data_IF_967553166839
#
_entry.id   IF_967553166839
#
_cell.length_a   1.000
_cell.length_b   1.000
_cell.length_c   1.000
_cell.angle_alpha   90.00
_cell.angle_beta   90.00
_cell.angle_gamma   90.00
#
_symmetry.space_group_name_H-M   'P 1'
#
loop_
_entity.id
_entity.type
_entity.pdbx_description
1 polymer ?
#
# COMPACT_ATOMS: atom_id res chain seq x y z
N UNK A 1 12.51 -50.78 16.53
CA UNK A 1 12.98 -50.08 17.80
C UNK A 1 13.15 -48.25 16.79
N UNK A 2 12.15 -47.30 17.04
CA UNK A 2 10.98 -47.02 18.14
C UNK A 2 10.82 -45.56 17.48
N UNK A 3 9.62 -45.65 17.00
CA UNK A 3 8.34 -45.04 18.26
C UNK A 3 9.15 -44.16 19.12
N UNK A 4 9.55 -42.69 18.84
CA UNK A 4 8.76 -42.02 19.73
C UNK A 4 9.83 -40.63 19.37
N UNK A 5 9.22 -39.62 18.85
CA UNK A 5 8.47 -38.79 19.68
C UNK A 5 7.31 -37.69 18.71
N UNK A 6 6.35 -38.19 18.41
CA UNK A 6 5.10 -37.57 17.94
C UNK A 6 4.11 -37.30 19.32
N UNK A 7 4.51 -36.19 19.73
CA UNK A 7 3.48 -35.18 21.01
C UNK A 7 3.74 -34.22 21.25
N UNK A 8 2.71 -33.60 20.47
CA UNK A 8 2.51 -32.02 20.58
C UNK A 8 0.90 -32.04 20.34
N UNK A 9 -0.21 -31.79 21.36
CA UNK A 9 -1.38 -31.56 21.00
C UNK A 9 -2.14 -30.29 20.07
N UNK A 10 -3.41 -31.11 19.68
CA UNK A 10 -4.05 -29.93 18.78
C UNK A 10 -4.64 -29.36 19.22
N UNK A 11 -4.34 -28.14 19.55
CA UNK A 11 -5.51 -26.93 19.63
C UNK A 11 -6.55 -26.78 18.25
N UNK A 12 -7.52 -26.57 18.79
CA UNK A 12 -8.78 -25.98 17.78
C UNK A 12 -9.15 -24.68 17.31
N UNK A 13 -7.74 -24.17 16.46
CA UNK A 13 -8.29 -22.53 15.89
C UNK A 13 -9.99 -22.21 15.43
N UNK A 14 -10.90 -21.28 16.47
CA UNK A 14 -12.11 -20.90 15.92
C UNK A 14 -11.67 -20.24 14.62
N UNK A 15 -13.40 -20.36 13.66
CA UNK A 15 -13.46 -19.73 12.86
C UNK A 15 -13.18 -18.59 12.47
N UNK A 16 -12.12 -17.84 11.64
CA UNK A 16 -12.08 -16.44 10.99
C UNK A 16 -13.05 -16.21 10.20
N UNK A 17 -14.07 -15.34 10.05
CA UNK A 17 -15.34 -14.74 8.77
C UNK A 17 -14.15 -13.70 8.47
N UNK A 18 -13.92 -13.79 7.19
CA UNK A 18 -13.42 -12.87 6.80
C UNK A 18 -14.39 -12.45 5.40
N UNK A 19 -14.96 -11.01 5.75
CA UNK A 19 -15.66 -10.70 4.91
C UNK A 19 -15.12 -9.58 3.99
N UNK A 20 -15.66 -9.62 2.49
CA UNK A 20 -14.95 -8.93 1.44
C UNK A 20 -15.32 -7.87 1.49
N UNK A 21 -14.20 -6.95 0.75
CA UNK A 21 -13.52 -5.94 0.51
C UNK A 21 -13.98 -5.06 -0.86
N UNK A 22 -15.18 -3.77 -1.12
CA UNK A 22 -14.90 -3.35 -2.38
C UNK A 22 -13.22 -2.61 -2.97
N UNK A 23 -13.25 -1.81 -4.19
CA UNK A 23 -12.31 -2.26 -4.75
C UNK A 23 -11.89 -0.65 -5.00
N UNK A 24 -10.26 -0.73 -5.42
CA UNK A 24 -8.80 0.23 -5.31
C UNK A 24 -9.10 1.68 -4.80
N UNK A 25 -8.08 1.20 -3.90
CA UNK A 25 -7.25 2.19 -3.33
C UNK A 25 -5.84 1.67 -2.99
N UNK A 26 -4.49 2.62 -3.65
CA UNK A 26 -3.57 2.52 -4.08
C UNK A 26 -2.77 1.83 -2.40
N UNK A 27 -2.62 0.83 -2.39
CA UNK A 27 -1.72 0.26 -1.12
C UNK A 27 -0.27 0.93 -1.13
N UNK A 28 -0.01 2.74 -0.70
CA UNK A 28 1.16 2.82 -1.04
C UNK A 28 1.88 2.68 0.61
N UNK A 29 3.60 1.63 0.11
CA UNK A 29 3.97 1.17 1.83
C UNK A 29 4.52 2.44 2.46
N UNK A 30 4.25 2.58 3.58
CA UNK A 30 4.65 3.52 4.76
C UNK A 30 6.46 3.92 4.29
N UNK A 31 6.50 4.96 3.75
CA UNK A 31 8.08 5.39 4.22
C UNK A 31 8.19 5.27 5.63
N UNK A 32 9.60 4.72 5.65
CA UNK A 32 10.24 4.91 7.56
C UNK A 32 10.91 6.04 7.47
N UNK A 33 10.35 7.00 8.49
CA UNK A 33 11.31 7.99 8.60
C UNK A 33 12.60 7.26 9.57
N UNK A 34 13.42 7.51 8.93
CA UNK A 34 14.79 7.91 10.15
C UNK A 34 14.72 9.20 10.58
N UNK A 35 14.53 8.99 11.86
CA UNK A 35 15.21 10.17 12.60
C UNK A 35 16.45 10.79 12.52
N UNK A 36 16.64 11.96 12.46
CA UNK A 36 17.77 12.43 12.15
C UNK A 36 18.51 12.47 13.41
N UNK A 37 19.79 11.48 14.02
CA UNK A 37 20.76 11.45 14.95
C UNK A 37 20.85 13.28 15.14
N UNK A 38 20.44 14.13 16.07
CA UNK A 38 20.94 15.03 16.40
C UNK A 38 21.93 14.97 17.59
N UNK A 39 23.37 15.54 17.47
CA UNK A 39 24.44 15.28 18.85
C UNK A 39 24.03 15.62 19.61
N UNK A 40 24.71 14.63 20.71
CA UNK A 40 24.69 14.95 22.00
C UNK A 40 25.85 14.74 22.46
N UNK A 41 26.01 15.81 23.23
CA UNK A 41 27.55 16.17 23.51
C UNK A 41 28.80 15.62 24.16
N UNK A 42 29.86 15.49 23.67
CA UNK A 42 30.78 14.51 24.13
C UNK A 42 31.22 15.01 26.00
N UNK A 43 30.64 13.65 26.70
CA UNK A 43 31.25 13.18 27.95
C UNK A 43 32.57 12.81 27.66
N UNK A 44 33.76 13.19 28.13
CA UNK A 44 35.02 12.35 28.23
C UNK A 44 35.13 11.37 28.78
N UNK A 45 36.06 10.45 27.91
CA UNK A 45 36.26 9.29 29.01
C UNK A 45 37.07 9.08 29.44
N UNK A 46 36.77 8.67 31.01
CA UNK A 46 37.38 8.15 32.03
C UNK A 46 37.54 6.79 32.21
N UNK A 47 38.59 5.87 31.84
CA UNK A 47 38.92 4.46 31.60
C UNK A 47 39.18 4.18 32.53
N UNK A 48 38.80 2.87 33.90
CA UNK A 48 39.34 2.37 34.67
C UNK A 48 39.04 0.75 34.49
N UNK A 49 40.30 -0.07 34.96
CA UNK A 49 40.28 -1.34 34.31
C UNK A 49 39.42 -2.52 35.44
N UNK A 50 38.96 -3.77 34.37
CA UNK A 50 38.58 -4.71 34.83
C UNK A 50 38.67 -5.26 36.12
N UNK A 51 37.52 -6.10 36.27
CA UNK A 51 37.71 -7.78 36.77
C UNK A 51 36.66 -8.46 36.54
N UNK A 52 36.82 -9.50 35.91
CA UNK A 52 35.55 -10.75 36.29
C UNK A 52 34.95 -10.97 37.26
N UNK A 53 33.71 -11.88 37.05
CA UNK A 53 32.92 -12.89 37.15
C UNK A 53 31.34 -13.12 37.22
N UNK A 54 31.09 -14.00 36.83
CA UNK A 54 29.69 -15.16 36.98
C UNK A 54 28.14 -14.29 36.46
N UNK A 55 27.28 -15.12 35.87
CA UNK A 55 26.07 -14.59 35.07
C UNK A 55 24.67 -14.97 36.57
N UNK A 56 24.12 -13.76 36.93
CA UNK A 56 23.57 -13.72 38.01
C UNK A 56 21.83 -13.66 37.20
N UNK A 57 20.91 -14.83 37.13
CA UNK A 57 19.67 -14.95 37.43
C UNK A 57 18.80 -13.86 37.25
N UNK A 58 18.25 -14.24 36.26
CA UNK A 58 16.66 -13.34 35.89
C UNK A 58 15.92 -13.02 37.11
N UNK A 59 16.34 -11.75 37.74
CA UNK A 59 15.31 -11.09 38.62
C UNK A 59 13.98 -10.60 38.18
N UNK A 60 12.65 -11.31 38.52
CA UNK A 60 11.62 -10.46 37.95
C UNK A 60 11.25 -9.00 38.75
N UNK A 61 11.53 -8.08 37.68
CA UNK A 61 11.44 -7.11 37.99
C UNK A 61 10.03 -6.26 38.06
N UNK A 62 10.08 -6.24 39.49
CA UNK A 62 8.47 -5.66 40.58
C UNK A 62 7.98 -4.37 39.93
N UNK A 63 7.34 -4.20 38.68
CA UNK A 63 6.60 -3.09 37.58
C UNK A 63 6.29 -2.37 38.98
N UNK A 64 6.55 -0.86 39.22
CA UNK A 64 5.66 -0.23 40.40
C UNK A 64 4.02 -0.23 39.87
N UNK A 65 3.29 -0.66 41.19
CA UNK A 65 2.33 -0.87 41.21
C UNK A 65 0.82 -0.29 40.32
N UNK A 66 1.43 1.17 40.15
CA UNK A 66 0.55 2.01 38.82
C UNK A 66 0.95 1.73 37.34
N UNK A 67 1.85 0.80 37.13
CA UNK A 67 2.40 0.39 36.01
C UNK A 67 1.84 -0.97 35.26
N UNK A 68 1.07 -1.67 36.54
CA UNK A 68 0.97 -2.72 36.50
C UNK A 68 -0.53 -2.72 35.99
N UNK A 69 -1.68 -1.92 36.95
CA UNK A 69 -3.08 -1.52 36.40
C UNK A 69 -3.47 -1.29 35.05
N UNK A 70 -2.52 0.00 34.68
CA UNK A 70 -2.91 0.45 33.48
C UNK A 70 -2.50 -0.67 32.32
N UNK A 71 -1.33 -0.86 32.49
CA UNK A 71 -0.69 -2.07 31.43
C UNK A 71 -1.85 -3.63 30.93
N UNK A 72 -2.75 -3.75 32.61
CA UNK A 72 -4.08 -4.41 32.19
C UNK A 72 -5.03 -4.25 31.88
N UNK A 73 -5.68 -2.89 31.91
CA UNK A 73 -6.84 -2.29 31.68
C UNK A 73 -6.58 -2.28 29.60
N UNK A 74 -4.84 -1.72 29.66
CA UNK A 74 -5.50 -1.54 28.20
C UNK A 74 -5.05 -2.94 26.98
N UNK A 75 -4.56 -3.99 28.02
CA UNK A 75 -5.12 -5.57 27.13
C UNK A 75 -6.27 -6.03 27.45
N UNK A 76 -7.01 -5.77 28.58
CA UNK A 76 -7.93 -6.30 28.90
C UNK A 76 -9.48 -5.60 27.95
N UNK A 77 -9.73 -4.08 28.28
CA UNK A 77 -10.37 -3.25 27.88
C UNK A 77 -10.09 -2.76 26.79
N UNK A 78 -8.94 -2.61 25.97
CA UNK A 78 -8.36 -1.65 24.67
C UNK A 78 -8.27 -2.81 23.82
N UNK A 79 -7.90 -4.09 23.95
CA UNK A 79 -7.46 -5.35 23.04
C UNK A 79 -5.76 -5.17 22.36
N UNK A 80 -5.11 -4.13 23.32
CA UNK A 80 -3.57 -4.21 22.94
C UNK A 80 -3.19 -5.57 23.05
N UNK A 81 -1.81 -6.06 22.42
CA UNK A 81 -1.23 -6.55 22.50
C UNK A 81 -0.54 -6.07 23.68
N UNK A 82 0.42 -7.37 24.52
CA UNK A 82 1.51 -7.04 25.97
C UNK A 82 2.17 -6.06 25.49
N UNK A 83 2.97 -6.09 25.17
CA UNK A 83 3.96 -5.41 24.02
C UNK A 83 3.40 -3.89 23.74
N UNK A 84 2.21 -4.04 23.17
CA UNK A 84 2.18 -2.34 23.00
C UNK A 84 1.23 -1.58 24.25
N UNK A 85 0.70 -2.38 24.97
CA UNK A 85 0.37 -2.22 26.50
C UNK A 85 1.30 -1.61 26.98
N UNK A 86 2.20 -2.18 27.47
CA UNK A 86 3.80 -1.79 28.52
C UNK A 86 4.22 -0.55 27.64
N UNK A 87 4.23 -0.33 26.50
CA UNK A 87 4.67 1.02 25.84
C UNK A 87 3.65 2.21 25.50
N UNK A 88 2.44 1.98 25.75
CA UNK A 88 1.36 2.72 25.69
C UNK A 88 1.50 3.32 27.30
N UNK A 89 1.28 2.48 28.13
CA UNK A 89 1.31 2.64 29.57
C UNK A 89 1.68 3.40 30.30
N UNK A 90 3.36 3.52 29.88
CA UNK A 90 4.48 4.78 29.75
C UNK A 90 4.26 6.29 29.28
N UNK A 91 2.85 6.26 28.75
CA UNK A 91 2.39 7.84 28.56
C UNK A 91 1.01 8.25 29.36
N UNK A 92 0.66 6.96 29.90
CA UNK A 92 -0.50 7.24 30.95
C UNK A 92 0.09 7.02 32.49
N UNK A 93 -1.46 7.81 33.18
CA UNK A 93 -1.27 7.90 34.79
C UNK A 93 -2.71 7.91 34.84
N UNK A 94 -3.56 6.96 35.24
CA UNK A 94 -5.02 7.05 35.84
C UNK A 94 -4.87 5.83 36.98
N UNK A 95 -5.68 6.19 37.77
CA UNK A 95 -6.06 5.43 39.22
C UNK A 95 -7.58 4.62 38.73
N UNK A 96 -8.27 4.31 38.05
CA UNK A 96 -9.64 4.37 37.78
C UNK A 96 -9.88 4.45 36.31
N UNK A 97 -10.77 3.46 36.33
CA UNK A 97 -11.60 3.42 35.08
C UNK A 97 -12.04 4.02 34.17
N UNK A 98 -13.02 4.89 34.81
CA UNK A 98 -14.36 5.65 34.69
C UNK A 98 -14.37 6.54 33.22
N UNK A 99 -13.12 7.62 33.68
CA UNK A 99 -12.75 8.27 31.97
C UNK A 99 -11.95 7.72 31.35
N UNK A 100 -11.49 6.72 31.02
CA UNK A 100 -11.02 5.51 29.81
C UNK A 100 -12.47 4.98 29.95
N UNK A 101 -13.16 4.67 30.53
CA UNK A 101 -14.36 3.33 29.85
C UNK A 101 -15.23 4.88 29.34
N UNK A 102 -15.60 5.43 29.56
CA UNK A 102 -16.32 6.80 29.15
C UNK A 102 -15.84 7.13 27.62
N UNK A 103 -14.63 7.14 27.47
CA UNK A 103 -14.25 7.57 26.37
C UNK A 103 -14.07 6.44 25.12
N UNK A 104 -13.79 5.43 25.69
CA UNK A 104 -14.53 4.14 24.86
C UNK A 104 -15.67 3.83 24.85
N UNK A 105 -16.32 4.20 25.41
CA UNK A 105 -18.40 4.29 25.19
C UNK A 105 -18.29 5.12 24.41
N UNK A 106 -18.01 6.41 24.12
CA UNK A 106 -17.88 7.73 23.64
C UNK A 106 -17.96 7.08 22.02
N UNK A 107 -16.86 6.46 21.69
CA UNK A 107 -15.76 5.57 20.16
C UNK A 107 -16.57 4.53 19.88
N UNK A 108 -17.15 3.88 21.08
CA UNK A 108 -18.16 3.37 20.06
C UNK A 108 -19.34 3.81 19.67
N UNK A 109 -20.32 4.56 20.63
CA UNK A 109 -21.52 5.18 19.76
C UNK A 109 -21.27 5.95 18.73
N UNK A 110 -20.58 6.42 18.43
CA UNK A 110 -19.72 6.87 16.95
C UNK A 110 -19.31 5.91 15.88
N UNK A 111 -19.79 4.72 16.17
CA UNK A 111 -19.23 3.81 15.04
C UNK A 111 -17.96 3.10 15.14
N UNK A 112 -17.17 3.27 16.39
CA UNK A 112 -15.71 2.75 16.26
C UNK A 112 -15.76 0.95 16.63
N UNK A 113 -15.17 -0.17 15.60
CA UNK A 113 -14.95 -0.89 16.38
C UNK A 113 -14.12 -1.74 17.55
N UNK A 114 -13.78 -2.27 18.14
CA UNK A 114 -12.80 -2.86 18.82
C UNK A 114 -11.52 -2.82 18.44
N UNK A 115 -11.53 -3.23 16.84
CA UNK A 115 -9.96 -3.15 16.34
C UNK A 115 -9.87 -2.30 15.61
N UNK A 116 -10.76 -0.90 15.71
CA UNK A 116 -10.36 0.55 15.62
C UNK A 116 -9.93 1.28 16.61
N UNK A 117 -10.78 1.05 17.90
CA UNK A 117 -10.14 1.27 19.01
C UNK A 117 -8.84 1.22 19.53
N UNK A 118 -8.54 -0.15 19.72
CA UNK A 118 -7.27 -0.73 19.48
C UNK A 118 -6.24 -0.16 18.98
N UNK A 119 -6.18 0.45 17.59
CA UNK A 119 -5.32 0.58 17.13
C UNK A 119 -4.98 2.15 17.39
N UNK A 120 -5.80 2.72 17.57
CA UNK A 120 -6.18 4.46 17.45
C UNK A 120 -5.75 4.42 19.50
N UNK A 121 -5.89 3.60 20.14
CA UNK A 121 -5.51 3.90 21.65
C UNK A 121 -3.87 3.03 21.18
N UNK A 122 -3.14 2.10 20.82
CA UNK A 122 -1.84 1.95 20.59
C UNK A 122 -1.36 3.12 19.98
N UNK A 123 -1.40 3.80 19.09
CA UNK A 123 -1.33 5.02 18.44
C UNK A 123 -1.24 5.96 19.57
N UNK A 124 -2.30 6.36 20.00
CA UNK A 124 -2.27 7.73 20.71
C UNK A 124 -2.66 7.19 22.22
N UNK A 125 -2.27 6.65 23.12
CA UNK A 125 -2.85 6.23 24.59
C UNK A 125 -3.14 7.54 25.20
N UNK A 126 -2.69 8.25 25.30
CA UNK A 126 -3.18 10.35 25.71
C UNK A 126 -5.10 10.20 25.81
N UNK A 127 -5.39 9.52 24.43
CA UNK A 127 -6.91 9.58 24.04
C UNK A 127 -7.72 9.28 25.48
N UNK A 128 -7.07 7.70 25.99
CA UNK A 128 -8.12 7.96 26.80
C UNK A 128 -7.84 8.54 28.56
N UNK A 129 -7.41 9.37 28.73
CA UNK A 129 -7.13 10.20 29.64
C UNK A 129 -7.74 12.14 29.30
N UNK A 130 -7.94 11.71 28.05
CA UNK A 130 -8.47 13.02 27.81
C UNK A 130 -9.95 13.35 28.03
N UNK A 131 -10.51 14.49 28.27
CA UNK A 131 -12.14 15.19 28.56
C UNK A 131 -12.85 13.92 27.47
N UNK A 132 -13.88 13.60 27.75
CA UNK A 132 -15.03 12.73 26.32
C UNK A 132 -15.85 13.83 26.27
N UNK A 133 -16.38 14.85 27.01
CA UNK A 133 -17.58 16.22 26.31
C UNK A 133 -16.66 17.13 26.19
N UNK A 134 -15.33 17.18 26.88
CA UNK A 134 -15.14 18.69 26.25
C UNK A 134 -13.59 18.57 25.08
N UNK A 135 -13.26 17.24 24.44
CA UNK A 135 -12.28 17.56 23.83
C UNK A 135 -12.74 16.12 22.80
N UNK A 136 -13.11 15.32 22.97
CA UNK A 136 -13.72 14.40 21.90
C UNK A 136 -15.04 14.50 21.61
N UNK A 137 -15.91 14.74 22.13
CA UNK A 137 -17.23 14.94 21.47
C UNK A 137 -17.70 16.06 20.59
N UNK A 138 -17.26 17.66 20.63
CA UNK A 138 -17.44 18.15 19.74
C UNK A 138 -16.23 18.05 18.30
N UNK A 139 -15.68 17.38 18.56
CA UNK A 139 -14.79 16.89 16.97
C UNK A 139 -15.63 15.71 16.47
N UNK A 140 -16.38 14.88 16.90
CA UNK A 140 -16.98 13.69 16.30
C UNK A 140 -18.31 14.19 15.90
N UNK A 141 -19.14 15.01 16.75
CA UNK A 141 -20.16 15.59 16.33
C UNK A 141 -19.61 16.25 15.15
N UNK A 142 -19.01 17.62 14.86
CA UNK A 142 -18.36 18.24 13.81
C UNK A 142 -18.34 17.12 12.81
N UNK A 143 -17.52 15.67 12.95
CA UNK A 143 -17.15 15.00 11.26
C UNK A 143 -18.42 14.17 10.86
N UNK A 144 -19.53 14.05 11.97
CA UNK A 144 -20.82 13.34 12.04
C UNK A 144 -21.61 14.33 11.20
N UNK A 145 -21.47 15.70 10.96
CA UNK A 145 -22.22 16.65 10.17
C UNK A 145 -21.93 16.64 8.34
N UNK A 146 -20.85 15.80 8.49
CA UNK A 146 -20.18 15.35 7.37
C UNK A 146 -20.81 14.45 6.48
N UNK A 147 -21.19 15.25 5.01
CA UNK A 147 -21.77 13.54 4.36
C UNK A 147 -21.26 12.37 3.90
N UNK A 148 -20.53 11.72 4.98
CA UNK A 148 -19.63 10.47 4.84
C UNK A 148 -20.75 9.57 6.13
N UNK A 149 -20.59 8.44 5.58
CA UNK A 149 -20.99 6.95 6.02
C UNK A 149 -20.40 6.74 7.46
N UNK A 150 -20.87 6.48 9.17
CA UNK A 150 -20.39 6.11 9.92
C UNK A 150 -19.09 5.50 10.76
N UNK A 151 -19.11 4.41 9.41
CA UNK A 151 -18.41 3.39 9.17
C UNK A 151 -17.05 4.32 8.23
N UNK A 152 -17.22 4.85 7.32
CA UNK A 152 -15.96 5.43 6.86
C UNK A 152 -15.09 6.41 7.74
N UNK A 153 -16.27 7.16 8.83
CA UNK A 153 -15.58 8.31 9.30
C UNK A 153 -14.69 7.66 10.53
N UNK A 154 -15.00 6.25 11.08
CA UNK A 154 -14.21 5.59 12.41
C UNK A 154 -13.05 5.10 11.50
N UNK A 155 -13.52 4.27 10.03
CA UNK A 155 -12.14 4.01 9.13
C UNK A 155 -10.90 5.30 9.01
N UNK A 156 -11.77 6.59 8.65
CA UNK A 156 -11.02 7.20 8.64
C UNK A 156 -9.90 7.87 9.99
N UNK A 157 -10.56 8.25 10.40
CA UNK A 157 -9.60 8.53 11.84
C UNK A 157 -8.97 7.96 12.82
N UNK A 158 -9.74 6.83 12.42
CA UNK A 158 -8.37 5.74 13.31
C UNK A 158 -7.36 5.67 12.78
N UNK A 159 -7.42 5.73 11.68
CA UNK A 159 -6.22 5.44 10.74
C UNK A 159 -5.09 6.55 11.00
N UNK A 160 -5.81 7.31 11.39
CA UNK A 160 -4.99 9.30 11.72
C UNK A 160 -5.37 9.16 13.35
N UNK A 161 -4.78 9.46 14.29
CA UNK A 161 -5.23 9.64 15.26
C UNK A 161 -4.48 11.19 15.83
N UNK A 162 -3.99 11.13 15.54
CA UNK A 162 -3.04 12.88 15.59
C UNK A 162 -4.07 14.06 15.21
N UNK A 163 -5.60 13.85 14.23
CA UNK A 163 -6.63 14.64 14.72
C UNK A 163 -7.20 15.29 15.74
N UNK A 164 -7.47 14.31 16.86
CA UNK A 164 -8.09 13.85 17.86
C UNK A 164 -6.85 14.95 18.98
N UNK A 165 -5.80 15.22 18.63
CA UNK A 165 -5.34 16.45 19.80
C UNK A 165 -5.02 17.24 18.90
N UNK A 166 -5.69 18.07 17.98
CA UNK A 166 -5.78 18.95 17.38
C UNK A 166 -6.76 20.18 17.74
N UNK A 167 -6.73 21.38 18.17
CA UNK A 167 -7.99 22.46 18.25
C UNK A 167 -9.17 22.18 17.15
N UNK A 168 -10.26 22.07 17.45
CA UNK A 168 -11.32 21.97 16.08
C UNK A 168 -11.67 23.48 15.64
N UNK A 169 -11.33 24.57 16.49
CA UNK A 169 -12.06 25.90 15.98
C UNK A 169 -10.52 26.40 15.07
N UNK A 170 -9.51 26.16 15.36
CA UNK A 170 -7.97 26.49 14.96
C UNK A 170 -7.95 26.23 14.07
N UNK A 171 -7.64 24.82 13.76
CA UNK A 171 -6.87 23.95 12.86
C UNK A 171 -8.05 22.86 12.07
N UNK A 172 -8.53 22.30 12.64
CA UNK A 172 -9.80 21.31 12.16
C UNK A 172 -10.79 22.02 11.01
N UNK A 173 -11.69 22.69 11.43
CA UNK A 173 -12.54 23.67 10.63
C UNK A 173 -12.45 24.62 9.56
N UNK A 174 -11.18 25.00 9.75
CA UNK A 174 -10.41 25.93 9.13
C UNK A 174 -9.59 25.37 7.61
N UNK A 175 -9.26 24.18 8.17
CA UNK A 175 -8.30 23.06 7.20
C UNK A 175 -9.18 22.42 6.43
N UNK A 176 -10.62 21.94 7.12
CA UNK A 176 -11.99 21.49 6.45
C UNK A 176 -12.94 22.60 5.45
N UNK A 177 -12.67 23.75 5.63
CA UNK A 177 -13.23 25.12 5.16
C UNK A 177 -12.44 24.89 3.26
N UNK A 178 -11.27 25.33 3.96
CA UNK A 178 -10.50 25.70 2.98
C UNK A 178 -10.29 24.48 2.00
N UNK A 179 -9.92 23.41 2.41
CA UNK A 179 -10.18 22.25 1.14
C UNK A 179 -11.79 21.77 0.82
N UNK A 180 -12.77 21.93 1.34
CA UNK A 180 -14.08 21.88 0.96
C UNK A 180 -14.32 23.01 0.10
N UNK A 181 -13.85 24.09 -0.06
CA UNK A 181 -13.95 25.25 -1.04
C UNK A 181 -13.33 24.95 -2.22
N UNK A 182 -12.73 24.38 -2.42
CA UNK A 182 -11.15 23.79 -3.85
C UNK A 182 -12.35 22.02 -4.49
N UNK A 183 -12.11 21.10 -3.74
CA UNK A 183 -12.05 19.55 -3.54
C UNK A 183 -13.97 19.29 -3.63
N UNK A 184 -14.65 20.45 -3.11
CA UNK A 184 -16.12 20.67 -2.95
C UNK A 184 -16.81 18.66 -2.44
N UNK A 185 -16.49 18.42 -1.61
CA UNK A 185 -16.69 16.69 -1.39
C UNK A 185 -16.03 16.76 0.01
N UNK A 186 -17.12 16.01 1.04
CA UNK A 186 -16.11 15.79 2.26
C UNK A 186 -15.75 14.27 2.31
N UNK A 187 -15.87 13.36 1.63
CA UNK A 187 -15.03 12.19 1.11
C UNK A 187 -13.77 12.74 0.44
N UNK A 188 -13.27 13.30 -0.11
CA UNK A 188 -12.39 14.10 -0.93
C UNK A 188 -11.62 15.02 0.16
N UNK A 189 -12.16 15.73 0.68
CA UNK A 189 -11.69 16.33 2.36
C UNK A 189 -10.94 15.77 3.01
N UNK A 190 -11.60 14.45 3.21
CA UNK A 190 -11.34 13.67 4.49
C UNK A 190 -10.23 12.85 3.62
N UNK A 191 -10.01 12.62 3.04
CA UNK A 191 -8.90 11.63 2.15
C UNK A 191 -7.67 12.63 2.08
N UNK A 192 -7.65 14.00 1.89
CA UNK A 192 -7.06 14.75 1.46
C UNK A 192 -6.20 15.57 2.93
N UNK A 193 -6.95 15.47 4.24
CA UNK A 193 -6.54 15.70 5.54
C UNK A 193 -5.97 14.20 5.98
N UNK A 194 -6.54 12.98 5.29
CA UNK A 194 -5.15 11.94 5.76
C UNK A 194 -3.73 12.24 5.26
N UNK A 195 -3.29 12.39 4.37
CA UNK A 195 -2.38 12.72 3.44
C UNK A 195 -1.60 13.83 3.46
N UNK A 196 -2.01 14.78 4.52
CA UNK A 196 -1.01 16.33 5.23
C UNK A 196 -0.02 15.62 6.03
N UNK A 197 -0.54 14.63 6.69
CA UNK A 197 -0.68 14.33 8.29
C UNK A 197 -1.12 16.06 9.05
N UNK A 198 -1.91 15.06 9.71
CA UNK A 198 -2.64 16.17 10.82
C UNK A 198 -1.64 16.63 11.62
N UNK A 199 -0.23 16.38 11.36
CA UNK A 199 0.93 17.48 11.89
C UNK A 199 1.21 18.87 11.47
N UNK A 200 1.07 18.78 10.53
CA UNK A 200 0.99 20.26 9.47
C UNK A 200 -0.05 21.26 10.38
N UNK A 201 0.96 21.95 11.15
CA UNK A 201 0.23 23.08 11.94
C UNK A 201 0.75 24.48 10.48
N UNK A 202 0.68 23.96 9.42
CA UNK A 202 0.67 25.26 8.68
C UNK A 202 -0.70 25.29 8.33
N UNK A 203 -1.19 26.48 8.69
CA UNK A 203 -2.39 27.32 8.31
C UNK A 203 -2.61 27.29 6.75
N UNK A 204 -3.76 26.64 6.51
CA UNK A 204 -3.91 26.63 5.28
C UNK A 204 -4.58 28.06 4.49
N UNK A 205 -4.60 28.74 5.59
CA UNK A 205 -5.09 30.19 5.53
C UNK A 205 -3.81 30.81 5.24
N UNK A 206 -2.64 30.61 5.48
CA UNK A 206 -1.99 31.57 5.65
C UNK A 206 -0.51 31.18 4.33
N UNK A 207 -0.53 30.05 4.25
CA UNK A 207 0.09 29.41 2.70
C UNK A 207 -0.81 29.06 1.75
N UNK A 208 -1.90 28.48 1.82
CA UNK A 208 -2.59 27.93 0.77
C UNK A 208 -3.27 28.85 0.55
N UNK A 209 -4.07 29.39 0.80
CA UNK A 209 -4.80 30.39 -0.10
C UNK A 209 -4.07 31.52 -0.90
N UNK A 210 -2.77 31.72 -0.87
CA UNK A 210 -2.05 32.64 -1.65
C UNK A 210 -1.33 32.11 -2.63
N UNK A 211 -0.96 30.22 -2.04
CA UNK A 211 -0.33 29.47 -3.03
C UNK A 211 -1.47 29.11 -4.25
N UNK A 212 -2.68 29.10 -3.76
CA UNK A 212 -3.76 28.52 -4.89
C UNK A 212 -3.91 29.85 -5.64
N UNK A 213 -3.68 31.03 -5.54
CA UNK A 213 -4.06 32.36 -6.19
C UNK A 213 -2.92 31.85 -7.33
N UNK A 214 -1.63 31.98 -6.70
CA UNK A 214 -0.54 31.54 -8.50
C UNK A 214 -1.02 30.35 -8.70
N UNK A 215 -1.41 29.27 -8.82
CA UNK A 215 -1.56 28.33 -9.49
C UNK A 215 -2.86 28.79 -10.55
N UNK A 216 -3.82 29.28 -10.03
CA UNK A 216 -4.94 30.31 -10.94
C UNK A 216 -4.39 31.61 -11.76
N UNK A 217 -3.19 32.19 -11.15
CA UNK A 217 -3.29 33.30 -12.33
C UNK A 217 -2.25 32.42 -13.89
N UNK A 218 -1.17 31.54 -13.21
CA UNK A 218 -1.30 30.37 -14.20
C UNK A 218 -2.12 30.10 -15.34
N UNK A 219 -3.48 30.05 -14.91
CA UNK A 219 -4.23 28.98 -15.48
C UNK A 219 -4.05 27.95 -15.24
N UNK A 220 -3.89 27.52 -14.49
CA UNK A 220 -4.31 25.71 -13.57
C UNK A 220 -5.71 25.30 -13.76
N UNK A 221 -6.01 24.84 -14.59
CA UNK A 221 -7.29 24.12 -14.30
C UNK A 221 -7.67 23.35 -12.86
N UNK A 222 -8.94 23.89 -12.31
CA UNK A 222 -9.48 23.69 -10.71
C UNK A 222 -9.42 22.05 -11.08
N UNK A 223 -9.77 21.12 -11.84
CA UNK A 223 -9.61 19.64 -11.57
C UNK A 223 -8.22 19.30 -11.51
N UNK A 224 -7.10 19.67 -12.07
CA UNK A 224 -5.78 19.59 -11.69
C UNK A 224 -5.39 20.22 -10.15
N UNK A 225 -5.57 21.97 -9.90
CA UNK A 225 -5.32 22.11 -8.58
C UNK A 225 -6.15 20.84 -7.72
N UNK A 226 -7.64 20.78 -7.75
CA UNK A 226 -8.04 19.72 -6.92
C UNK A 226 -7.32 18.34 -6.97
N UNK A 227 -6.88 18.04 -7.89
CA UNK A 227 -5.94 16.79 -7.91
C UNK A 227 -5.11 16.85 -7.19
N UNK A 228 -4.26 18.15 -7.27
CA UNK A 228 -2.81 18.26 -6.16
C UNK A 228 -3.47 18.80 -4.87
N UNK A 229 -5.15 19.13 -4.09
CA UNK A 229 -4.82 19.36 -3.40
C UNK A 229 -5.16 17.65 -2.56
N UNK A 230 -5.79 16.96 -3.46
CA UNK A 230 -6.46 15.89 -2.55
C UNK A 230 -5.57 15.01 -2.53
N UNK A 231 -4.31 14.79 -3.20
CA UNK A 231 -3.59 13.73 -3.30
C UNK A 231 -1.97 14.16 -2.35
N UNK A 232 -1.81 15.43 -2.66
CA UNK A 232 -0.62 16.22 -2.77
C UNK A 232 -0.80 17.34 -1.74
N UNK A 233 -1.65 17.72 -0.52
CA UNK A 233 -1.80 18.87 -0.04
C UNK A 233 -0.35 19.37 0.90
N UNK A 234 0.47 18.67 0.85
CA UNK A 234 1.73 19.49 1.16
C UNK A 234 2.37 20.23 0.22
N UNK A 235 2.20 19.94 -1.12
CA UNK A 235 3.24 20.95 -2.13
C UNK A 235 2.29 22.25 -1.74
N UNK A 236 0.98 22.63 -1.65
CA UNK A 236 0.45 23.95 -1.83
C UNK A 236 0.90 24.37 -0.06
N UNK A 237 1.46 23.63 0.85
CA UNK A 237 1.79 24.22 2.47
C UNK A 237 2.98 24.85 2.15
N UNK A 238 3.99 25.17 0.90
CA UNK A 238 5.29 25.95 1.06
C UNK A 238 5.04 27.55 1.45
N UNK A 239 5.67 27.54 2.00
CA UNK A 239 6.20 29.07 1.85
C UNK A 239 6.18 30.09 0.58
N UNK A 240 5.18 31.11 0.33
CA UNK A 240 4.74 31.56 -0.51
C UNK A 240 6.03 31.46 -1.87
N UNK A 241 6.93 32.51 -1.18
CA UNK A 241 7.92 32.68 -2.23
C UNK A 241 8.95 31.52 -2.63
N UNK A 242 8.84 30.62 -1.85
CA UNK A 242 9.25 29.11 -2.31
C UNK A 242 8.55 28.03 -3.32
N UNK A 243 7.25 28.17 -3.20
CA UNK A 243 5.81 28.17 -4.09
C UNK A 243 5.91 28.38 -5.20
N UNK A 244 6.40 29.78 -5.24
CA UNK A 244 6.35 30.42 -6.76
C UNK A 244 7.41 30.35 -7.36
N UNK A 245 8.36 30.32 -6.91
CA UNK A 245 10.16 29.85 -7.55
C UNK A 245 9.30 27.97 -8.38
N UNK A 246 9.15 27.91 -7.45
CA UNK A 246 8.66 26.48 -7.91
C UNK A 246 7.81 26.26 -9.34
N UNK A 247 6.95 27.11 -8.79
CA UNK A 247 6.05 27.15 -10.08
C UNK A 247 6.75 27.47 -11.01
N UNK A 248 7.39 29.18 -11.36
CA UNK A 248 7.91 29.61 -11.96
C UNK A 248 8.83 28.52 -12.78
N UNK A 249 10.07 28.15 -12.26
CA UNK A 249 11.14 26.94 -12.55
C UNK A 249 10.05 25.67 -13.44
N UNK A 250 9.12 25.85 -13.15
CA UNK A 250 7.98 24.48 -13.80
C UNK A 250 7.92 24.90 -14.95
N UNK A 251 7.37 26.26 -15.38
CA UNK A 251 6.80 26.61 -16.39
C UNK A 251 8.32 26.80 -16.97
N UNK A 252 8.66 27.67 -17.03
CA UNK A 252 10.34 27.68 -17.75
C UNK A 252 10.88 26.04 -17.72
N UNK A 253 10.65 25.11 -17.56
CA UNK A 253 11.13 23.74 -17.52
C UNK A 253 10.21 23.13 -19.02
N UNK A 254 9.23 24.14 -19.21
CA UNK A 254 8.44 23.81 -20.34
C UNK A 254 6.59 22.72 -20.22
N UNK A 255 6.53 23.10 -18.38
CA UNK A 255 5.19 21.80 -18.39
C UNK A 255 4.61 23.50 -18.71
N UNK A 256 2.87 22.88 -19.62
CA UNK A 256 1.48 23.40 -19.91
C UNK A 256 1.09 22.98 -18.58
N UNK A 257 0.80 24.65 -17.94
CA UNK A 257 -0.46 24.91 -16.94
C UNK A 257 -1.60 24.17 -16.98
N UNK A 258 -2.07 23.60 -17.97
CA UNK A 258 -2.90 23.42 -18.43
C UNK A 258 -3.13 21.78 -17.81
N UNK A 259 -2.33 20.98 -18.29
CA UNK A 259 -2.05 19.53 -17.77
C UNK A 259 -1.88 19.30 -16.80
N UNK A 260 -2.22 18.07 -16.17
CA UNK A 260 -2.24 17.35 -14.70
C UNK A 260 -0.46 17.38 -15.04
N UNK A 261 0.17 17.07 -15.93
CA UNK A 261 1.73 16.76 -15.79
C UNK A 261 2.36 18.64 -14.74
N UNK A 262 1.97 19.32 -15.14
CA UNK A 262 2.49 20.66 -14.24
C UNK A 262 2.04 20.68 -13.32
N UNK A 263 1.01 20.52 -12.22
CA UNK A 263 0.74 20.20 -10.77
C UNK A 263 1.64 18.72 -10.17
N UNK A 264 2.06 18.14 -11.21
CA UNK A 264 2.30 17.23 -10.68
C UNK A 264 4.08 17.12 -10.38
N UNK A 265 4.40 17.70 -11.64
CA UNK A 265 6.11 18.84 -11.26
C UNK A 265 5.98 19.26 -10.64
N UNK A 266 5.11 20.70 -10.21
CA UNK A 266 5.10 21.56 -9.12
C UNK A 266 5.57 20.51 -7.67
N UNK A 267 4.46 19.18 -7.54
CA UNK A 267 4.35 18.46 -6.09
C UNK A 267 6.14 17.91 -6.14
N UNK A 268 6.57 17.22 -7.11
CA UNK A 268 7.72 16.91 -7.09
C UNK A 268 8.92 17.84 -6.94
N UNK A 269 8.74 18.69 -7.09
CA UNK A 269 9.93 19.90 -6.33
C UNK A 269 9.29 20.61 -5.13
N UNK A 270 8.19 20.32 -4.76
CA UNK A 270 7.60 20.62 -3.34
C UNK A 270 7.98 19.69 -2.38
N UNK A 271 8.57 18.62 -2.44
CA UNK A 271 9.46 17.56 -0.84
C UNK A 271 10.17 18.34 -0.38
N UNK A 272 10.50 17.60 0.98
CA UNK A 272 11.53 17.83 1.48
C UNK A 272 13.43 17.42 1.35
N UNK A 273 14.38 18.42 1.32
CA UNK A 273 15.44 17.93 0.41
C UNK A 273 14.99 17.51 -1.12
N UNK A 274 15.01 18.65 -1.80
CA UNK A 274 14.37 17.97 -2.95
C UNK A 274 15.43 17.76 -3.96
N UNK A 275 16.59 18.79 -3.69
CA UNK A 275 18.05 18.04 -4.41
C UNK A 275 18.92 17.07 -4.11
N UNK A 276 18.77 16.98 -2.75
CA UNK A 276 19.62 15.43 -2.37
C UNK A 276 18.37 14.28 -3.02
N UNK A 277 16.54 14.29 -2.79
CA UNK A 277 16.08 13.18 -3.77
C UNK A 277 16.21 13.34 -5.13
N UNK A 278 16.62 14.16 -5.24
CA UNK A 278 16.81 14.56 -7.39
C UNK A 278 17.67 13.97 -7.39
N UNK A 279 19.05 14.43 -6.91
CA UNK A 279 20.39 13.80 -6.96
C UNK A 279 20.56 12.18 -6.50
N UNK A 280 20.15 11.76 -5.84
CA UNK A 280 19.81 10.71 -5.49
C UNK A 280 19.53 9.55 -7.31
N UNK A 281 17.57 10.54 -7.69
CA UNK A 281 17.09 9.75 -8.69
C UNK A 281 18.11 9.69 -9.70
N UNK A 282 19.24 10.83 -10.12
CA UNK A 282 19.85 11.11 -10.96
C UNK A 282 20.90 9.92 -11.26
N UNK A 283 21.52 9.63 -9.63
CA UNK A 283 22.42 8.30 -9.62
C UNK A 283 22.03 7.43 -9.94
N UNK A 284 20.27 6.85 -9.34
CA UNK A 284 19.53 5.83 -9.30
C UNK A 284 19.72 5.16 -10.49
N UNK A 285 19.13 6.08 -11.57
CA UNK A 285 18.89 6.17 -12.99
C UNK A 285 20.39 6.21 -13.90
N UNK A 286 21.49 6.61 -13.53
CA UNK A 286 22.32 6.89 -14.08
C UNK A 286 23.33 5.36 -14.15
N UNK A 287 23.20 4.61 -12.66
CA UNK A 287 23.38 3.28 -12.70
C UNK A 287 23.22 2.44 -13.33
N UNK A 288 21.87 2.56 -14.53
CA UNK A 288 20.89 1.62 -15.14
C UNK A 288 21.00 2.20 -16.44
N UNK A 289 22.15 3.21 -16.87
CA UNK A 289 22.98 3.63 -18.12
C UNK A 289 22.28 4.94 -19.02
N UNK A 290 20.93 5.24 -17.92
CA UNK A 290 20.04 6.50 -18.49
C UNK A 290 20.72 8.09 -18.61
N UNK A 291 21.09 8.52 -19.40
CA UNK A 291 21.88 10.01 -19.53
C UNK A 291 20.56 10.81 -19.09
N UNK A 292 21.67 12.11 -18.31
CA UNK A 292 20.73 13.16 -17.52
C UNK A 292 19.42 13.66 -18.96
N UNK A 293 19.63 13.26 -19.85
CA UNK A 293 18.70 14.13 -20.91
C UNK A 293 17.70 12.83 -20.68
N UNK A 294 17.50 11.50 -20.81
CA UNK A 294 17.02 10.78 -21.05
C UNK A 294 15.89 10.95 -19.62
N UNK A 295 16.23 10.92 -18.47
CA UNK A 295 15.86 11.40 -17.04
C UNK A 295 15.26 12.25 -17.12
N UNK A 296 15.61 13.59 -17.77
CA UNK A 296 14.97 15.03 -17.75
C UNK A 296 13.78 14.62 -18.99
N UNK A 297 13.36 13.50 -19.83
CA UNK A 297 12.59 13.62 -21.22
C UNK A 297 11.73 12.53 -20.39
N UNK A 298 12.20 11.43 -18.97
CA UNK A 298 11.21 10.89 -18.06
C UNK A 298 10.56 11.71 -17.30
N UNK A 299 11.00 12.64 -16.39
CA UNK A 299 10.28 13.55 -16.23
C UNK A 299 9.36 14.15 -16.66
N UNK A 300 9.79 14.80 -17.71
CA UNK A 300 8.93 15.64 -18.36
C UNK A 300 7.48 15.15 -18.60
N UNK A 301 7.33 13.75 -19.06
CA UNK A 301 6.23 12.96 -19.10
C UNK A 301 5.57 12.30 -17.60
N UNK A 302 6.31 11.92 -16.72
CA UNK A 302 5.54 11.76 -15.53
C UNK A 302 6.56 12.01 -14.49
N UNK A 303 6.97 13.24 -13.57
CA UNK A 303 7.27 14.03 -12.71
C UNK A 303 7.76 13.59 -11.58
N UNK A 304 6.54 12.07 -11.30
CA UNK A 304 6.83 11.57 -10.07
C UNK A 304 7.73 10.16 -10.58
N UNK A 305 8.21 10.54 -11.34
CA UNK A 305 9.76 9.25 -11.56
C UNK A 305 10.75 9.48 -10.52
N UNK A 306 10.52 11.23 -10.59
CA UNK A 306 11.46 11.50 -9.75
C UNK A 306 11.79 11.91 -8.14
N UNK A 307 10.15 11.35 -7.87
CA UNK A 307 10.27 11.25 -5.91
C UNK A 307 10.42 10.16 -5.39
N UNK A 308 10.81 8.79 -6.41
CA UNK A 308 11.04 7.58 -5.80
C UNK A 308 11.88 7.37 -4.68
N UNK A 309 12.07 6.33 -4.09
CA UNK A 309 13.29 5.97 -3.31
C UNK A 309 14.10 5.18 -4.49
N UNK A 310 15.36 5.12 -4.11
CA UNK A 310 16.49 4.24 -5.48
C UNK A 310 15.97 2.95 -5.13
N UNK A 311 15.65 1.98 -3.72
CA UNK A 311 15.28 0.36 -3.40
C UNK A 311 14.18 0.34 -4.44
N UNK A 312 12.99 1.47 -4.59
CA UNK A 312 12.29 1.37 -5.77
C UNK A 312 12.47 1.39 -7.11
N UNK A 313 13.70 1.86 -7.35
CA UNK A 313 14.09 2.16 -8.73
C UNK A 313 14.78 0.97 -9.39
N UNK A 314 15.83 0.24 -8.04
CA UNK A 314 16.79 -0.49 -8.38
C UNK A 314 15.62 -1.87 -8.84
N UNK A 315 14.80 -2.08 -8.05
CA UNK A 315 14.36 -3.66 -7.89
C UNK A 315 13.56 -3.98 -9.11
N UNK A 316 12.84 -2.47 -9.57
CA UNK A 316 12.05 -2.62 -10.60
C UNK A 316 13.05 -2.90 -11.77
N UNK A 317 14.12 -2.34 -12.03
CA UNK A 317 15.28 -2.33 -13.43
C UNK A 317 15.54 -3.66 -12.89
N UNK A 318 16.18 -3.63 -12.13
CA UNK A 318 16.79 -5.55 -12.28
C UNK A 318 15.40 -6.35 -12.58
N UNK A 319 14.31 -6.45 -11.75
CA UNK A 319 13.37 -6.95 -12.64
C UNK A 319 13.08 -7.31 -14.52
N UNK A 320 13.00 -5.98 -14.87
CA UNK A 320 12.84 -5.44 -16.75
C UNK A 320 14.33 -5.48 -16.99
N UNK A 321 15.03 -5.23 -16.79
CA UNK A 321 16.15 -5.34 -17.74
C UNK A 321 17.20 -6.57 -16.99
N UNK A 322 17.61 -7.26 -16.21
CA UNK A 322 18.47 -8.58 -16.28
C UNK A 322 17.58 -9.57 -16.06
N UNK A 323 16.08 -9.39 -15.38
CA UNK A 323 14.98 -10.97 -15.66
C UNK A 323 14.10 -10.82 -16.76
N UNK A 324 13.53 -9.83 -17.00
CA UNK A 324 13.11 -9.79 -18.25
C UNK A 324 14.09 -9.70 -19.84
N UNK A 325 15.23 -9.34 -19.74
CA UNK A 325 15.84 -9.08 -20.76
C UNK A 325 15.39 -7.37 -21.40
N UNK A 326 14.89 -6.42 -20.91
CA UNK A 326 14.27 -4.94 -21.41
C UNK A 326 15.27 -4.39 -21.70
N UNK A 327 15.61 -3.79 -22.76
CA UNK A 327 16.70 -2.29 -22.78
C UNK A 327 16.37 -1.14 -21.80
N UNK A 328 17.29 -1.04 -21.25
CA UNK A 328 17.09 -0.29 -19.98
C UNK A 328 16.76 1.54 -20.67
N UNK A 329 17.45 1.99 -21.74
CA UNK A 329 16.57 3.10 -22.78
C UNK A 329 15.01 3.17 -22.79
N UNK A 330 14.87 1.93 -23.38
CA UNK A 330 13.20 1.93 -23.57
C UNK A 330 12.43 2.26 -22.61
N UNK A 331 12.52 1.51 -21.30
CA UNK A 331 12.20 1.44 -20.42
C UNK A 331 12.27 3.08 -19.65
N UNK A 332 13.10 4.31 -20.20
CA UNK A 332 13.18 5.53 -19.81
C UNK A 332 12.08 6.49 -20.49
N UNK A 333 11.57 5.36 -21.91
CA UNK A 333 10.25 6.15 -22.56
C UNK A 333 9.09 5.74 -22.17
N UNK A 334 9.27 4.81 -20.94
CA UNK A 334 7.79 4.74 -20.25
C UNK A 334 8.00 4.99 -18.57
N UNK A 335 8.22 6.14 -18.14
CA UNK A 335 8.49 5.84 -16.63
C UNK A 335 7.54 6.03 -15.65
N UNK A 336 5.79 5.90 -16.10
CA UNK A 336 5.04 5.31 -15.29
C UNK A 336 4.90 4.24 -14.76
N UNK A 337 6.23 2.66 -15.26
CA UNK A 337 6.51 2.07 -14.94
C UNK A 337 6.58 1.50 -13.98
N UNK A 338 7.51 2.96 -13.40
CA UNK A 338 8.08 2.89 -12.00
C UNK A 338 7.33 3.03 -11.03
N UNK A 339 6.12 3.51 -11.22
CA UNK A 339 5.18 3.55 -10.10
C UNK A 339 4.14 2.83 -9.79
N UNK A 340 4.48 1.79 -10.32
CA UNK A 340 3.81 0.84 -10.36
C UNK A 340 3.89 -0.27 -9.35
N UNK A 341 3.19 -0.94 -8.53
CA UNK A 341 3.71 -2.04 -7.59
C UNK A 341 4.72 -3.30 -8.67
N UNK A 342 5.83 -3.53 -8.25
CA UNK A 342 6.78 -4.55 -8.80
C UNK A 342 5.70 -6.00 -8.98
N UNK A 343 5.39 -6.61 -7.64
CA UNK A 343 4.95 -7.88 -6.94
C UNK A 343 3.13 -7.96 -7.60
N UNK A 344 2.56 -6.80 -7.47
CA UNK A 344 1.26 -6.81 -8.08
C UNK A 344 0.72 -6.75 -9.27
N UNK A 345 1.57 -5.98 -9.96
CA UNK A 345 1.51 -5.47 -11.35
C UNK A 345 2.62 -6.13 -12.69
N UNK A 346 3.74 -5.51 -12.04
CA UNK A 346 4.71 -5.49 -13.29
C UNK A 346 5.19 -7.22 -13.48
N UNK A 347 5.64 -7.76 -12.39
CA UNK A 347 5.69 -9.34 -12.36
C UNK A 347 4.94 -10.24 -13.12
N UNK A 348 3.72 -10.12 -12.76
CA UNK A 348 2.44 -11.05 -13.37
C UNK A 348 2.22 -10.43 -14.54
N UNK A 349 2.47 -9.56 -14.89
CA UNK A 349 2.38 -9.01 -16.53
C UNK A 349 2.99 -9.48 -17.60
N UNK A 350 4.42 -9.37 -16.93
CA UNK A 350 5.53 -9.60 -17.88
C UNK A 350 5.79 -11.35 -18.37
N UNK A 351 5.68 -11.96 -16.89
CA UNK A 351 4.95 -13.49 -16.86
C UNK A 351 4.13 -13.92 -17.84
N UNK A 352 3.17 -13.17 -17.83
CA UNK A 352 2.03 -13.67 -18.54
C UNK A 352 2.51 -13.34 -20.66
N UNK A 353 2.95 -12.38 -20.70
CA UNK A 353 3.12 -12.22 -22.07
C UNK A 353 4.62 -12.60 -22.26
N UNK A 354 5.57 -13.58 -21.57
CA UNK A 354 6.76 -14.40 -21.22
C UNK A 354 6.14 -16.05 -22.47
N UNK A 355 5.29 -16.56 -21.43
CA UNK A 355 4.68 -17.45 -21.90
C UNK A 355 3.76 -17.16 -23.18
N UNK A 356 2.99 -16.18 -23.55
CA UNK A 356 2.38 -15.66 -24.64
C UNK A 356 3.16 -16.05 -25.69
N UNK A 357 4.21 -15.17 -25.94
CA UNK A 357 5.10 -14.83 -27.03
C UNK A 357 6.16 -16.35 -27.31
N UNK A 358 6.10 -17.20 -25.81
CA UNK A 358 6.98 -18.45 -26.01
C UNK A 358 5.69 -19.76 -26.95
N UNK A 359 4.67 -19.40 -26.58
CA UNK A 359 3.81 -19.91 -27.68
C UNK A 359 3.13 -19.41 -28.99
N UNK A 360 3.84 -18.19 -29.43
CA UNK A 360 3.81 -18.01 -30.54
C UNK A 360 2.48 -17.28 -30.67
N UNK A 361 1.63 -16.87 -29.66
CA UNK A 361 0.20 -16.67 -29.14
C UNK A 361 0.38 -14.60 -29.57
N UNK A 362 1.56 -14.08 -29.17
CA UNK A 362 1.70 -12.58 -29.68
C UNK A 362 2.99 -12.15 -29.87
N UNK A 363 3.28 -11.01 -30.68
CA UNK A 363 4.26 -10.63 -31.33
C UNK A 363 5.40 -10.51 -30.32
N UNK A 364 7.05 -10.44 -30.29
CA UNK A 364 7.80 -10.12 -29.30
C UNK A 364 8.23 -9.11 -28.96
N UNK A 365 7.76 -8.06 -30.03
CA UNK A 365 7.93 -6.64 -29.67
C UNK A 365 7.24 -5.97 -29.05
N UNK A 366 6.60 -6.37 -28.28
CA UNK A 366 5.62 -5.64 -27.26
C UNK A 366 6.21 -4.36 -26.98
N UNK A 367 5.11 -3.12 -26.72
CA UNK A 367 5.94 -2.06 -25.87
C UNK A 367 6.00 -2.39 -24.60
N UNK A 368 6.61 -1.30 -23.44
CA UNK A 368 6.18 -2.00 -22.27
C UNK A 368 4.84 -1.07 -21.27
N UNK A 369 4.68 -0.14 -22.17
CA UNK A 369 3.81 0.84 -21.85
C UNK A 369 2.18 -0.42 -22.53
N UNK A 370 2.03 -0.81 -23.54
CA UNK A 370 1.07 -1.40 -23.96
C UNK A 370 0.85 -2.81 -23.01
N UNK A 371 1.91 -3.22 -21.87
CA UNK A 371 1.80 -4.30 -21.24
C UNK A 371 1.64 -3.89 -19.77
N UNK A 372 2.01 -2.93 -18.99
CA UNK A 372 2.09 -2.75 -17.60
C UNK A 372 1.38 -1.15 -17.48
N UNK A 373 0.90 -0.63 -18.52
CA UNK A 373 0.51 0.95 -18.13
C UNK A 373 -1.19 0.83 -18.44
N UNK A 374 -1.62 -0.45 -19.25
CA UNK A 374 -2.96 -0.82 -19.38
C UNK A 374 -4.12 -1.28 -17.96
N UNK A 375 -5.30 -0.53 -17.51
CA UNK A 375 -5.99 -0.92 -16.73
C UNK A 375 -6.46 -2.81 -16.48
N UNK A 376 -6.78 -2.98 -16.31
CA UNK A 376 -6.59 -4.22 -15.87
C UNK A 376 -7.22 -5.60 -16.30
N UNK A 377 -8.45 -4.67 -16.84
CA UNK A 377 -9.84 -5.31 -17.61
C UNK A 377 -9.42 -5.62 -19.19
N UNK A 378 -8.85 -4.46 -19.86
CA UNK A 378 -8.30 -4.18 -21.10
C UNK A 378 -6.91 -5.43 -21.01
N UNK A 379 -5.93 -5.29 -19.91
CA UNK A 379 -5.25 -6.49 -20.18
C UNK A 379 -5.57 -7.57 -20.10
N UNK A 380 -6.68 -8.19 -19.49
CA UNK A 380 -6.86 -9.40 -19.18
C UNK A 380 -7.89 -9.88 -20.68
N UNK A 381 -8.43 -8.88 -20.96
CA UNK A 381 -9.28 -8.66 -22.31
C UNK A 381 -7.97 -9.01 -23.69
N UNK A 382 -7.08 -8.31 -24.09
CA UNK A 382 -6.11 -8.27 -25.13
C UNK A 382 -5.10 -9.48 -25.20
N UNK A 383 -4.43 -10.47 -23.45
CA UNK A 383 -3.62 -11.37 -23.73
C UNK A 383 -4.50 -12.62 -23.07
N UNK A 384 -4.99 -12.33 -22.56
CA UNK A 384 -5.76 -13.90 -21.85
C UNK A 384 -7.11 -13.82 -22.38
N UNK A 385 -8.46 -13.06 -22.84
CA UNK A 385 -9.15 -13.55 -23.33
C UNK A 385 -8.98 -13.99 -24.88
N UNK A 386 -8.74 -12.95 -25.70
CA UNK A 386 -8.79 -13.12 -26.65
C UNK A 386 -7.78 -14.13 -27.44
N UNK A 387 -6.17 -14.94 -26.48
CA UNK A 387 -5.36 -15.96 -26.87
C UNK A 387 -6.17 -16.93 -26.67
N UNK A 388 -7.16 -17.17 -25.75
CA UNK A 388 -8.00 -18.12 -25.73
C UNK A 388 -9.04 -18.49 -26.59
N UNK A 389 -9.87 -17.69 -27.17
CA UNK A 389 -11.05 -17.20 -28.49
C UNK A 389 -10.25 -18.20 -29.38
N UNK A 390 -8.87 -17.59 -29.78
CA UNK A 390 -8.48 -18.09 -31.24
C UNK A 390 -7.91 -19.62 -31.39
N UNK A 391 -8.00 -20.30 -30.15
CA UNK A 391 -7.31 -21.96 -30.30
C UNK A 391 -8.66 -22.65 -30.19
N UNK A 392 -10.11 -22.41 -30.67
CA UNK A 392 -10.95 -23.02 -30.81
C UNK A 392 -11.58 -23.88 -29.54
N UNK A 393 -11.58 -23.09 -28.54
CA UNK A 393 -12.50 -23.40 -27.29
C UNK A 393 -13.64 -22.01 -27.28
N UNK A 394 -14.25 -21.98 -27.38
CA UNK A 394 -15.77 -21.07 -27.47
C UNK A 394 -16.29 -20.91 -25.88
N UNK A 395 -16.06 -20.06 -25.00
CA UNK A 395 -16.60 -20.31 -23.67
C UNK A 395 -17.70 -18.98 -24.05
N UNK A 396 -18.72 -19.83 -23.76
CA UNK A 396 -20.17 -18.88 -23.35
C UNK A 396 -20.12 -18.63 -21.95
N UNK A 397 -19.75 -17.65 -21.67
CA UNK A 397 -19.81 -16.97 -20.19
C UNK A 397 -19.09 -16.90 -19.47
N UNK A 398 -18.30 -15.59 -19.34
CA UNK A 398 -17.65 -15.32 -17.96
C UNK A 398 -18.33 -14.49 -17.21
N UNK A 399 -18.86 -15.53 -16.22
CA UNK A 399 -19.97 -14.64 -15.02
C UNK A 399 -18.70 -13.97 -13.96
N UNK A 400 -18.54 -12.62 -14.03
CA UNK A 400 -18.18 -11.78 -12.92
C UNK A 400 -18.98 -12.17 -12.05
N UNK A 401 -18.44 -12.96 -10.47
CA UNK A 401 -19.09 -13.08 -9.41
C UNK A 401 -18.68 -11.58 -8.58
N UNK A 402 -19.95 -10.94 -8.74
CA UNK A 402 -19.64 -9.21 -7.87
C UNK A 402 -19.14 -9.26 -6.54
N UNK A 403 -19.28 -10.94 -5.49
CA UNK A 403 -18.65 -10.76 -4.41
C UNK A 403 -16.79 -11.60 -4.07
N UNK A 404 -17.15 -11.93 -5.60
CA UNK A 404 -15.66 -13.04 -4.97
C UNK A 404 -14.28 -12.19 -5.97
N UNK A 405 -13.02 -12.43 -5.87
CA UNK A 405 -12.04 -12.40 -6.38
C UNK A 405 -11.70 -12.80 -7.70
N UNK A 406 -12.44 -13.44 -8.01
CA UNK A 406 -11.91 -15.13 -8.83
C UNK A 406 -12.49 -15.07 -10.30
N UNK A 407 -12.49 -15.18 -11.14
CA UNK A 407 -12.99 -15.83 -12.38
C UNK A 407 -13.57 -17.26 -12.13
N UNK A 408 -14.94 -17.52 -12.59
CA UNK A 408 -15.28 -18.72 -12.63
C UNK A 408 -15.58 -18.88 -14.21
N UNK A 409 -15.03 -19.95 -14.90
CA UNK A 409 -15.41 -20.19 -16.31
C UNK A 409 -15.92 -21.58 -16.28
N UNK A 410 -17.47 -22.04 -16.92
CA UNK A 410 -18.09 -22.84 -17.31
C UNK A 410 -17.69 -22.94 -18.82
N UNK A 411 -17.29 -24.14 -19.17
CA UNK A 411 -17.33 -25.13 -20.78
C UNK A 411 -18.34 -25.67 -21.08
N UNK A 412 -18.67 -25.27 -22.51
CA UNK A 412 -19.27 -26.23 -22.89
C UNK A 412 -18.58 -26.50 -24.22
N UNK A 413 -18.65 -28.05 -24.80
CA UNK A 413 -18.52 -28.51 -26.13
C UNK A 413 -19.05 -28.85 -26.81
N UNK A 414 -19.51 -28.24 -28.09
CA UNK A 414 -20.41 -28.47 -28.63
C UNK A 414 -19.65 -29.44 -30.24
N UNK A 415 -19.92 -30.60 -30.15
CA UNK A 415 -19.46 -31.22 -31.14
C UNK A 415 -20.16 -32.78 -31.24
N UNK A 416 -20.66 -33.28 -32.36
CA UNK A 416 -21.00 -34.45 -32.77
C UNK A 416 -19.87 -35.57 -32.54
N UNK A 417 -20.36 -36.31 -31.82
CA UNK A 417 -19.60 -37.71 -31.56
C UNK A 417 -19.48 -38.76 -32.73
N UNK A 418 -18.19 -39.08 -33.15
CA UNK A 418 -18.07 -39.55 -34.08
C UNK A 418 -17.08 -40.67 -33.69
N UNK A 419 -18.18 -42.38 -33.39
CA UNK A 419 -17.27 -43.71 -32.55
C UNK A 419 -16.44 -44.34 -34.16
N UNK A 420 -15.01 -44.25 -33.42
CA UNK A 420 -14.03 -45.45 -33.28
C UNK A 420 -12.44 -44.41 -33.49
N UNK A 421 -11.79 -45.38 -32.09
CA UNK A 421 -10.77 -44.81 -31.72
C UNK A 421 -10.17 -45.09 -30.67
N UNK A 422 -10.70 -45.69 -29.42
CA UNK A 422 -10.47 -45.92 -28.17
C UNK A 422 -8.60 -46.48 -28.67
N UNK A 423 -7.15 -45.76 -28.58
CA UNK A 423 -6.55 -45.59 -27.78
C UNK A 423 -5.51 -44.99 -26.95
N UNK A 424 -5.19 -45.02 -25.93
CA UNK A 424 -3.84 -44.45 -25.19
C UNK A 424 -3.95 -43.09 -25.33
N UNK A 425 -4.27 -42.69 -23.97
CA UNK A 425 -3.36 -40.99 -24.13
C UNK A 425 -2.70 -40.64 -23.03
N UNK A 426 -1.19 -40.18 -23.78
CA UNK A 426 -0.23 -40.39 -22.40
C UNK A 426 -0.40 -38.79 -21.83
N UNK A 427 0.49 -38.94 -20.80
CA UNK A 427 0.32 -37.03 -19.97
C UNK A 427 1.81 -36.88 -20.83
N UNK A 428 2.06 -35.45 -20.87
CA UNK A 428 2.39 -34.59 -21.05
C UNK A 428 2.78 -33.72 -19.95
N UNK A 429 3.80 -34.02 -18.61
CA UNK A 429 3.88 -33.05 -18.00
C UNK A 429 5.04 -32.09 -19.06
N UNK A 430 4.83 -30.62 -19.17
CA UNK A 430 6.07 -29.71 -19.47
C UNK A 430 7.17 -29.27 -18.16
N UNK A 431 7.99 -30.18 -17.53
CA UNK A 431 9.04 -29.64 -16.45
C UNK A 431 10.04 -28.75 -17.36
N UNK A 432 9.65 -26.94 -16.57
CA UNK A 432 11.12 -26.69 -16.85
C UNK A 432 11.91 -26.29 -15.87
N UNK A 433 12.92 -27.13 -16.45
CA UNK A 433 14.09 -27.51 -15.57
C UNK A 433 14.95 -26.10 -15.87
N UNK A 434 15.12 -25.00 -15.51
CA UNK A 434 15.92 -23.44 -15.04
C UNK A 434 16.91 -23.77 -14.26
N UNK A 435 18.38 -23.13 -14.08
CA UNK A 435 19.24 -23.89 -13.34
C UNK A 435 19.45 -22.72 -11.74
N UNK A 436 18.74 -21.90 -12.49
CA UNK A 436 18.44 -20.49 -11.28
C UNK A 436 17.12 -19.89 -10.76
N UNK A 437 16.35 -20.76 -10.81
CA UNK A 437 15.11 -20.57 -10.96
C UNK A 437 14.18 -21.60 -10.32
N UNK A 438 14.14 -22.31 -9.17
CA UNK A 438 13.59 -22.97 -8.64
C UNK A 438 12.53 -23.64 -9.42
N UNK A 439 11.75 -24.83 -9.44
CA UNK A 439 10.96 -25.68 -10.04
C UNK A 439 9.73 -24.73 -10.21
N UNK A 440 8.91 -24.68 -11.07
CA UNK A 440 7.54 -24.04 -11.12
C UNK A 440 6.97 -25.56 -12.45
N UNK A 441 5.80 -25.92 -11.82
CA UNK A 441 5.17 -27.05 -12.35
C UNK A 441 4.01 -26.35 -12.94
N UNK A 442 3.83 -25.96 -14.04
CA UNK A 442 2.34 -25.71 -14.73
C UNK A 442 1.80 -26.76 -15.27
N UNK A 443 0.92 -26.92 -14.38
CA UNK A 443 -0.42 -28.11 -14.77
C UNK A 443 -1.44 -27.60 -15.36
N UNK A 444 -1.29 -28.18 -16.92
CA UNK A 444 -2.46 -28.51 -17.57
C UNK A 444 -3.29 -29.57 -17.92
N UNK A 445 -4.55 -29.94 -17.14
CA UNK A 445 -5.25 -31.39 -17.37
C UNK A 445 -6.23 -30.85 -18.53
N UNK A 446 -5.99 -32.22 -19.30
CA UNK A 446 -6.96 -32.22 -19.99
C UNK A 446 -7.47 -33.54 -19.19
N UNK A 447 -8.84 -33.16 -19.66
CA UNK A 447 -10.04 -34.51 -19.36
C UNK A 447 -11.18 -34.67 -19.89
N UNK A 448 -11.33 -36.22 -20.23
CA UNK A 448 -12.43 -36.27 -20.80
C UNK A 448 -13.06 -36.66 -19.37
N UNK A 449 -14.71 -36.01 -19.79
CA UNK A 449 -15.58 -36.40 -19.20
C UNK A 449 -16.06 -37.67 -17.64
N UNK A 450 -15.86 -36.92 -16.40
CA UNK A 450 -16.67 -37.07 -15.53
C UNK A 450 -15.82 -37.46 -14.15
N UNK A 451 -15.13 -36.34 -13.90
CA UNK A 451 -14.59 -36.60 -12.34
C UNK A 451 -14.38 -34.89 -12.05
N UNK A 452 -15.01 -34.12 -11.76
CA UNK A 452 -14.56 -32.68 -11.43
C UNK A 452 -14.48 -32.79 -9.73
N UNK A 453 -14.89 -33.78 -9.01
CA UNK A 453 -15.17 -33.46 -7.72
C UNK A 453 -13.58 -34.19 -6.95
N UNK A 454 -12.94 -35.23 -7.96
CA UNK A 454 -11.75 -35.60 -7.00
C UNK A 454 -10.75 -34.69 -7.05
N UNK A 455 -10.23 -33.87 -7.71
CA UNK A 455 -9.08 -33.32 -7.80
C UNK A 455 -8.55 -32.16 -7.03
N UNK A 456 -10.18 -31.05 -6.59
CA UNK A 456 -9.56 -30.51 -5.71
C UNK A 456 -9.42 -30.85 -3.96
N UNK A 457 -9.92 -32.07 -3.56
CA UNK A 457 -9.49 -32.86 -2.70
C UNK A 457 -7.57 -33.10 -2.50
N UNK A 458 -7.26 -33.61 -3.56
CA UNK A 458 -5.97 -33.96 -3.69
C UNK A 458 -5.29 -32.58 -3.80
N UNK A 459 -5.05 -31.58 -4.02
CA UNK A 459 -4.68 -30.25 -4.02
C UNK A 459 -4.75 -29.69 -2.98
N UNK A 460 -6.19 -29.72 -1.99
CA UNK A 460 -5.62 -29.38 -0.49
C UNK A 460 -4.95 -30.18 0.88
N UNK A 461 -4.81 -31.50 0.12
CA UNK A 461 -4.09 -32.43 0.68
C UNK A 461 -2.57 -32.18 0.75
N UNK A 462 -2.03 -32.11 -0.17
CA UNK A 462 -0.73 -31.77 -0.72
C UNK A 462 -0.20 -30.72 -0.16
N UNK A 463 -1.04 -29.65 -0.41
CA UNK A 463 -0.15 -28.01 0.28
C UNK A 463 -0.39 -28.09 1.92
N UNK A 464 -1.11 -28.94 2.60
CA UNK A 464 -1.46 -29.04 3.83
C UNK A 464 -0.16 -30.05 4.35
N UNK A 465 0.62 -30.70 3.96
CA UNK A 465 1.51 -31.86 4.39
C UNK A 465 2.92 -31.56 3.86
N UNK A 466 3.05 -31.11 3.33
CA UNK A 466 4.72 -30.17 2.49
C UNK A 466 5.75 -31.64 1.64
N UNK A 467 4.85 -32.34 1.18
CA UNK A 467 5.38 -33.70 0.62
C UNK A 467 5.85 -33.58 -0.89
N UNK A 468 7.19 -33.14 -0.75
CA UNK A 468 7.77 -33.40 -2.43
C UNK A 468 8.26 -34.64 -2.51
N UNK A 469 7.84 -35.81 -3.14
CA UNK A 469 8.44 -36.45 -3.74
C UNK A 469 7.70 -36.80 -5.46
N UNK A 470 8.78 -36.87 -6.32
CA UNK A 470 8.79 -37.46 -7.23
C UNK A 470 8.28 -39.10 -7.35
N UNK A 471 8.55 -40.33 -7.94
CA UNK A 471 8.68 -41.01 -8.70
C UNK A 471 7.92 -41.88 -9.64
N UNK A 472 8.89 -41.62 -11.26
CA UNK A 472 8.48 -41.99 -12.47
C UNK A 472 6.75 -42.41 -12.88
#
# INVERSE_FOLDING_TARGET
MLSALLNVKRVPIQKIVIYSTPPLVFLRTRPLFLRPISSVPLCSLAISRGTDLSPATLTKSTLPKGDSYVVSYLIDSCGLSPENAISASKKLEFETPERPDSVLDLLRTYGFTETQISKLVGKRPRLLVADPEKILLPKLEFFQTLDVSRSDLARILSGSPIIFGRSLENHIIPSYNFLKSVLQSDKKVLSAMKHTSWNVSADYTTFGVPNLAILREFEVPESSIGFLLAHHPEAILKKHEQFKEIVNMVKEMGFEPSKLSFVLAVHAFSGKGNNSIWDRCFESYGKWGWSKDEILSAFKKQPHCMVLSEKKITRVMDFLVNKMGWHSKDIARYPTTMLFSLEKRIVPRCLVIQVLVSKGLVKKDLSLGSIISRREESFLERFVIRTLDFNGYVWKEMTVNKGSNWLSCQMVVDGAWNRRSQKGIAARVITIDEPHLGKCSLFTLSATAGEAVACLGAIRWAEQNNIVHLTV
#
